data_IF_565905169033
#
_entry.id   IF_565905169033
#
_cell.length_a   1.000
_cell.length_b   1.000
_cell.length_c   1.000
_cell.angle_alpha   90.00
_cell.angle_beta   90.00
_cell.angle_gamma   90.00
#
_symmetry.space_group_name_H-M   'P 1'
#
loop_
_entity.id
_entity.type
_entity.pdbx_description
1 polymer ?
#
# COMPACT_ATOMS: atom_id res chain seq x y z
N UNK A 1 -7.63 6.38 -8.63
CA UNK A 1 -6.19 6.21 -8.39
C UNK A 1 -6.21 6.62 -6.72
N UNK A 2 -7.55 6.59 -5.30
CA UNK A 2 -7.28 6.40 -4.10
C UNK A 2 -6.73 5.23 -3.74
N UNK A 3 -7.40 4.18 -4.20
CA UNK A 3 -6.78 2.47 -4.27
C UNK A 3 -5.47 2.31 -4.33
N UNK A 4 -4.82 3.06 -4.87
CA UNK A 4 -3.66 2.48 -5.17
C UNK A 4 -2.46 2.35 -3.88
N UNK A 5 -3.17 3.49 -3.43
CA UNK A 5 -2.30 4.22 -1.75
C UNK A 5 -1.35 2.64 -0.75
N UNK A 6 -2.47 1.97 -0.92
CA UNK A 6 -2.49 0.86 0.83
C UNK A 6 -1.53 -0.45 0.03
N UNK A 7 -1.34 -0.75 -1.20
CA UNK A 7 -0.45 -1.89 -1.51
C UNK A 7 0.33 -1.97 -1.10
N UNK A 8 0.93 -0.58 -0.73
CA UNK A 8 2.79 -0.69 -0.79
C UNK A 8 3.06 -1.30 0.77
N UNK A 9 2.10 -1.90 1.34
CA UNK A 9 2.37 -2.36 2.67
C UNK A 9 3.60 -3.54 3.24
N UNK A 10 3.20 -4.49 2.16
CA UNK A 10 3.62 -5.72 2.46
C UNK A 10 4.96 -6.64 1.85
N UNK A 11 5.49 -5.96 1.24
CA UNK A 11 6.56 -6.78 0.72
C UNK A 11 8.29 -6.82 1.04
N UNK A 12 8.89 -7.31 2.03
CA UNK A 12 10.07 -7.78 2.02
C UNK A 12 10.71 -8.44 2.58
N UNK A 13 11.25 -9.67 2.86
CA UNK A 13 11.96 -10.55 3.80
C UNK A 13 12.75 -11.46 2.76
N UNK A 14 14.26 -10.82 2.45
CA UNK A 14 14.96 -11.93 1.58
C UNK A 14 16.42 -11.00 1.77
N UNK A 15 17.26 -12.39 2.78
CA UNK A 15 18.53 -11.44 3.56
C UNK A 15 19.93 -11.42 2.60
N UNK A 16 20.48 -10.30 2.69
CA UNK A 16 22.07 -10.45 2.29
C UNK A 16 23.00 -10.64 3.76
N UNK A 17 24.26 -11.36 3.48
CA UNK A 17 24.58 -12.12 4.93
C UNK A 17 25.25 -10.93 5.80
N UNK A 18 25.17 -10.70 7.34
CA UNK A 18 26.02 -10.38 8.28
C UNK A 18 25.46 -10.66 9.58
N UNK A 19 26.55 -10.54 10.51
CA UNK A 19 26.62 -10.72 11.63
C UNK A 19 25.04 -11.22 12.22
N UNK A 20 25.01 -12.57 13.11
CA UNK A 20 23.49 -12.95 13.67
C UNK A 20 22.88 -11.89 14.45
N UNK A 21 23.60 -11.07 15.54
CA UNK A 21 23.05 -10.26 16.47
C UNK A 21 22.10 -9.33 15.91
N UNK A 22 22.69 -8.27 15.03
CA UNK A 22 22.07 -7.33 14.45
C UNK A 22 21.03 -7.32 13.84
N UNK A 23 20.59 -8.49 13.32
CA UNK A 23 19.42 -9.00 12.64
C UNK A 23 18.51 -9.04 13.35
N UNK A 24 18.87 -9.84 14.81
CA UNK A 24 17.70 -10.04 15.89
C UNK A 24 16.95 -8.50 16.23
N UNK A 25 18.08 -7.72 16.62
CA UNK A 25 17.67 -6.38 17.32
C UNK A 25 16.64 -5.61 15.93
N UNK A 26 17.03 -5.38 14.96
CA UNK A 26 16.42 -4.91 13.95
C UNK A 26 14.85 -5.68 13.77
N UNK A 27 14.97 -6.91 14.04
CA UNK A 27 13.78 -7.53 13.58
C UNK A 27 12.40 -7.34 15.19
N UNK A 28 12.92 -7.26 15.91
CA UNK A 28 12.64 -6.91 16.85
C UNK A 28 12.13 -5.48 17.28
N UNK A 29 12.61 -4.33 16.82
CA UNK A 29 12.11 -3.05 16.49
C UNK A 29 11.10 -3.72 15.50
N UNK A 30 11.26 -4.16 14.40
CA UNK A 30 10.43 -4.88 13.19
C UNK A 30 8.99 -5.11 14.46
N UNK A 31 9.20 -6.35 15.12
CA UNK A 31 7.99 -6.90 15.75
C UNK A 31 7.27 -5.86 16.61
N UNK A 32 7.92 -4.96 17.50
CA UNK A 32 7.88 -4.07 18.25
C UNK A 32 6.51 -3.41 17.36
N UNK A 33 6.97 -2.46 16.16
CA UNK A 33 6.24 -1.95 15.33
C UNK A 33 5.09 -2.21 14.76
N UNK A 34 4.95 -3.72 14.49
CA UNK A 34 3.77 -4.97 14.24
C UNK A 34 2.97 -4.71 15.12
N UNK A 35 3.42 -4.53 16.32
CA UNK A 35 2.40 -4.81 17.85
C UNK A 35 1.99 -3.65 18.44
N UNK A 36 2.23 -2.10 17.47
CA UNK A 36 1.84 -1.07 18.09
C UNK A 36 2.80 -0.44 19.00
N UNK A 37 4.36 -0.82 19.86
CA UNK A 37 4.89 0.01 20.25
C UNK A 37 6.27 0.25 19.52
N UNK A 38 5.30 1.56 18.52
CA UNK A 38 6.32 2.70 17.80
C UNK A 38 7.63 3.07 18.55
N UNK A 39 6.92 3.75 19.62
CA UNK A 39 8.50 4.65 20.45
C UNK A 39 9.32 3.94 20.40
N UNK A 40 9.02 2.50 20.96
CA UNK A 40 9.96 1.50 21.16
C UNK A 40 10.92 0.79 20.36
N UNK A 41 9.88 0.50 19.27
CA UNK A 41 10.62 0.34 18.08
C UNK A 41 11.95 1.30 17.55
N UNK A 42 11.36 2.83 17.75
CA UNK A 42 12.53 3.52 17.54
C UNK A 42 13.68 4.06 18.11
N UNK A 43 13.30 3.90 20.05
CA UNK A 43 14.51 3.61 20.35
C UNK A 43 15.54 2.47 20.35
N UNK A 44 14.53 1.05 19.83
CA UNK A 44 15.77 0.16 19.53
C UNK A 44 16.22 0.59 18.23
N UNK A 45 16.05 0.77 17.07
CA UNK A 45 16.66 1.39 16.25
C UNK A 45 17.78 2.43 16.57
N UNK A 46 17.62 3.54 16.87
CA UNK A 46 18.35 4.66 17.43
C UNK A 46 19.88 3.95 18.11
N UNK A 47 19.52 2.94 19.02
CA UNK A 47 20.50 2.27 19.51
C UNK A 47 21.42 1.43 18.71
N UNK A 48 20.49 0.60 18.09
CA UNK A 48 21.31 0.31 16.59
C UNK A 48 22.72 0.92 16.21
N UNK A 49 21.83 2.32 15.36
CA UNK A 49 22.48 2.90 15.03
C UNK A 49 23.98 3.58 15.63
N UNK A 50 23.23 4.13 16.67
CA UNK A 50 24.33 4.45 17.58
C UNK A 50 25.34 3.64 17.91
N UNK A 51 25.48 2.07 17.68
CA UNK A 51 26.23 1.18 18.13
C UNK A 51 27.29 0.93 15.99
N UNK A 52 26.04 1.27 15.24
CA UNK A 52 26.57 0.55 13.93
C UNK A 52 26.03 1.60 13.33
N UNK A 53 26.03 3.06 12.97
CA UNK A 53 25.73 3.82 11.95
C UNK A 53 25.94 3.65 10.63
N UNK A 54 26.58 2.57 10.15
CA UNK A 54 26.04 1.90 8.41
C UNK A 54 25.27 0.67 8.36
N UNK A 55 24.56 0.25 8.99
CA UNK A 55 23.69 -0.57 9.40
C UNK A 55 22.58 -0.56 8.60
N UNK A 56 22.64 -1.05 7.29
CA UNK A 56 21.76 -0.06 6.41
C UNK A 56 20.40 -1.24 6.68
N UNK A 57 20.18 -2.43 7.26
CA UNK A 57 18.87 -3.19 7.67
C UNK A 57 18.50 -1.92 8.87
N UNK A 58 18.93 -1.62 9.95
CA UNK A 58 18.28 -0.68 10.62
C UNK A 58 17.76 0.45 9.59
N UNK A 59 18.97 1.18 8.98
CA UNK A 59 18.29 2.19 8.29
C UNK A 59 16.82 2.21 7.36
N UNK A 60 16.57 0.92 7.00
CA UNK A 60 15.70 0.39 5.90
C UNK A 60 14.50 0.12 7.16
N UNK A 61 14.80 -0.59 8.09
CA UNK A 61 13.25 -0.37 9.00
C UNK A 61 12.71 1.08 9.52
N UNK A 62 14.04 1.67 9.76
CA UNK A 62 14.01 2.97 10.68
C UNK A 62 13.57 4.09 9.19
N UNK A 63 13.74 3.66 7.90
CA UNK A 63 12.62 4.65 7.05
C UNK A 63 11.14 3.93 6.95
N UNK A 64 11.09 2.68 7.13
CA UNK A 64 9.67 2.50 7.67
C UNK A 64 8.57 2.74 8.58
N UNK A 65 9.64 2.88 9.32
CA UNK A 65 9.00 3.48 10.82
C UNK A 65 8.71 4.85 11.11
N UNK A 66 9.27 5.86 9.96
CA UNK A 66 9.01 7.03 9.75
C UNK A 66 8.25 7.17 9.14
N UNK A 67 8.06 6.48 7.67
CA UNK A 67 6.63 6.29 6.97
C UNK A 67 5.71 5.75 7.48
N UNK A 68 5.34 5.15 8.48
CA UNK A 68 4.25 4.50 9.49
C UNK A 68 3.98 5.82 9.92
N UNK A 69 4.85 6.60 11.03
CA UNK A 69 4.60 7.69 11.59
C UNK A 69 4.58 9.06 10.68
N UNK A 70 4.63 9.24 10.02
CA UNK A 70 4.45 10.81 8.75
C UNK A 70 2.92 10.37 8.67
N UNK A 71 2.36 8.81 8.17
CA UNK A 71 0.91 8.48 7.87
C UNK A 71 -0.15 8.46 9.17
N UNK A 72 0.30 8.50 9.91
CA UNK A 72 -0.14 8.40 11.30
C UNK A 72 0.15 9.44 12.53
N UNK A 73 0.31 10.57 12.09
CA UNK A 73 0.28 11.92 12.46
C UNK A 73 1.71 12.02 13.55
N UNK A 74 2.61 10.74 13.65
CA UNK A 74 3.74 10.88 14.44
C UNK A 74 4.78 12.09 14.11
N UNK A 75 4.45 13.06 13.84
CA UNK A 75 5.47 14.25 13.96
C UNK A 75 6.76 14.31 13.31
N UNK A 76 7.00 12.53 12.10
CA UNK A 76 7.63 13.15 10.87
C UNK A 76 8.20 13.56 9.50
N UNK A 77 8.64 13.49 9.01
CA UNK A 77 8.50 14.29 7.41
C UNK A 77 8.88 12.87 6.97
N UNK A 78 8.73 13.31 5.30
CA UNK A 78 8.94 12.51 4.61
C UNK A 78 10.43 12.64 3.93
N UNK A 79 11.51 13.88 4.46
CA UNK A 79 12.62 13.74 4.43
C UNK A 79 13.08 13.15 5.95
N UNK A 80 12.58 12.71 6.46
CA UNK A 80 13.38 11.93 7.36
C UNK A 80 13.44 10.58 7.08
N UNK A 81 12.09 9.80 6.30
CA UNK A 81 12.25 8.97 5.17
C UNK A 81 13.14 8.65 4.54
N UNK A 82 13.38 9.87 3.23
CA UNK A 82 14.52 9.86 2.54
C UNK A 82 15.84 9.72 3.22
N UNK A 83 15.94 10.34 4.12
CA UNK A 83 17.66 10.58 4.84
C UNK A 83 18.11 8.44 5.21
N UNK A 84 16.95 8.35 5.74
CA UNK A 84 17.33 6.67 6.24
C UNK A 84 17.10 5.71 4.89
N UNK A 85 16.27 5.81 3.72
CA UNK A 85 16.42 5.10 3.11
C UNK A 85 18.01 5.21 1.52
N UNK A 86 17.77 6.62 1.72
CA UNK A 86 19.00 7.11 1.11
C UNK A 86 21.05 6.12 1.65
N UNK A 87 20.73 5.93 2.83
CA UNK A 87 21.36 5.74 3.68
C UNK A 87 21.73 3.79 3.41
N UNK A 88 20.35 3.06 3.30
CA UNK A 88 20.56 1.96 3.38
C UNK A 88 20.70 1.31 2.10
N UNK A 89 20.08 2.12 0.60
CA UNK A 89 20.81 1.85 -0.50
C UNK A 89 22.31 1.99 -0.74
N UNK A 90 22.69 3.24 -0.21
CA UNK A 90 24.39 3.73 -0.42
C UNK A 90 25.18 2.34 0.51
N UNK A 91 24.62 2.01 1.47
CA UNK A 91 25.39 0.41 2.30
C UNK A 91 25.72 -0.43 1.73
N UNK A 92 23.74 -0.54 1.20
CA UNK A 92 23.72 -1.99 0.79
C UNK A 92 23.17 -1.54 -0.78
N UNK A 93 24.06 -0.99 -1.99
CA UNK A 93 23.55 -0.96 -3.16
C UNK A 93 23.34 -1.77 -4.35
N UNK A 94 23.37 -3.11 -3.78
CA UNK A 94 22.91 -4.52 -4.82
C UNK A 94 21.80 -5.28 -3.91
N UNK A 95 21.22 -4.85 -2.56
CA UNK A 95 20.38 -4.89 -1.50
C UNK A 95 18.81 -4.51 -2.70
N UNK A 96 17.89 -5.40 -3.47
CA UNK A 96 16.58 -5.27 -4.10
C UNK A 96 15.28 -4.73 -3.28
N UNK A 97 15.08 -5.25 -2.05
CA UNK A 97 14.86 -4.53 -1.30
C UNK A 97 14.62 -3.30 -0.89
N UNK A 98 15.77 -3.10 -0.89
CA UNK A 98 16.03 -1.32 -0.34
C UNK A 98 15.77 -0.71 -1.30
N UNK A 99 16.42 -0.96 -2.37
CA UNK A 99 15.92 -0.12 -3.96
C UNK A 99 15.24 -0.11 -4.37
N UNK A 100 14.30 -1.43 -4.52
CA UNK A 100 12.97 -1.33 -4.28
C UNK A 100 11.91 -0.08 -3.51
N UNK A 101 11.91 -0.61 -1.90
CA UNK A 101 11.37 0.79 -1.41
C UNK A 101 11.90 2.02 -1.43
N UNK A 102 13.07 1.99 -1.86
CA UNK A 102 13.16 3.39 -2.19
C UNK A 102 12.77 3.76 -3.56
N UNK A 103 12.60 3.07 -4.73
CA UNK A 103 11.46 3.86 -5.28
C UNK A 103 10.43 3.91 -5.36
N UNK A 104 9.77 2.89 -4.57
CA UNK A 104 8.15 3.46 -3.63
C UNK A 104 8.40 4.70 -2.99
N UNK A 105 9.11 5.19 -2.50
CA UNK A 105 9.12 6.09 -1.60
C UNK A 105 9.75 7.81 -2.80
N UNK A 106 10.16 7.02 -3.57
CA UNK A 106 10.67 8.36 -4.81
C UNK A 106 9.08 8.35 -5.18
N UNK A 107 8.33 7.38 -5.78
CA UNK A 107 6.89 7.54 -6.03
C UNK A 107 6.06 8.44 -5.23
N UNK A 108 6.05 8.05 -3.91
CA UNK A 108 5.14 8.79 -2.54
C UNK A 108 5.73 10.43 -2.96
N UNK A 109 7.10 10.67 -3.04
CA UNK A 109 7.48 11.94 -3.12
C UNK A 109 6.54 12.46 -3.96
N UNK A 110 6.55 11.98 -5.70
CA UNK A 110 5.97 12.20 -6.09
C UNK A 110 4.76 12.72 -6.61
N UNK A 111 4.24 11.67 -6.30
CA UNK A 111 2.77 11.36 -5.74
C UNK A 111 2.45 13.03 -4.96
N UNK A 112 2.57 12.93 -3.38
CA UNK A 112 2.81 14.15 -2.96
C UNK A 112 3.10 15.34 -3.14
N UNK A 113 3.66 15.60 -3.79
CA UNK A 113 4.26 16.56 -4.52
C UNK A 113 2.89 16.81 -5.60
N UNK A 114 2.61 16.14 -6.45
CA UNK A 114 1.39 16.77 -7.23
C UNK A 114 0.07 17.10 -6.40
N UNK A 115 -0.12 16.36 -5.44
CA UNK A 115 -1.36 16.30 -4.75
C UNK A 115 -0.98 17.94 -3.79
N UNK A 116 0.04 18.14 -3.68
CA UNK A 116 0.17 19.63 -2.70
C UNK A 116 0.14 20.63 -3.95
N UNK A 117 0.59 20.05 -5.04
CA UNK A 117 0.65 20.99 -6.29
C UNK A 117 1.81 22.10 -6.47
N UNK A 118 2.89 21.19 -6.28
CA UNK A 118 4.18 21.33 -6.27
C UNK A 118 5.45 21.37 -7.60
N UNK A 119 4.21 21.50 -8.58
CA UNK A 119 4.58 21.37 -9.94
C UNK A 119 6.08 21.65 -10.30
N UNK A 120 6.97 22.53 -9.96
CA UNK A 120 8.05 22.81 -10.45
C UNK A 120 9.26 21.70 -10.12
N UNK A 121 8.37 20.66 -9.34
CA UNK A 121 9.82 19.97 -8.29
C UNK A 121 9.16 18.31 -9.33
N UNK A 122 7.71 18.58 -9.70
CA UNK A 122 7.05 16.74 -10.24
C UNK A 122 7.56 16.45 -11.43
N UNK A 123 8.16 16.74 -12.40
CA UNK A 123 9.15 16.31 -13.15
C UNK A 123 9.98 15.73 -12.89
N UNK A 124 11.18 16.20 -12.33
CA UNK A 124 12.16 15.85 -11.72
C UNK A 124 11.71 14.96 -11.00
N UNK A 125 10.55 14.70 -9.58
CA UNK A 125 10.44 13.57 -8.70
C UNK A 125 10.11 12.79 -9.78
N UNK A 126 9.48 12.69 -10.83
CA UNK A 126 8.82 11.36 -10.95
C UNK A 126 9.81 10.77 -12.16
N UNK A 127 10.78 11.87 -12.89
CA UNK A 127 11.57 10.95 -13.28
C UNK A 127 12.45 10.22 -12.67
N UNK A 128 12.96 10.71 -11.32
CA UNK A 128 14.04 9.90 -10.16
C UNK A 128 13.33 8.82 -9.97
N UNK A 129 11.73 8.47 -9.60
CA UNK A 129 10.98 8.13 -9.19
C UNK A 129 11.41 6.32 -10.07
N UNK A 130 10.91 7.02 -11.28
CA UNK A 130 11.44 5.77 -12.93
C UNK A 130 12.83 5.45 -12.77
N UNK A 131 13.80 6.26 -12.56
CA UNK A 131 15.01 5.73 -12.34
C UNK A 131 15.14 4.88 -11.46
N UNK A 132 14.83 5.09 -10.13
CA UNK A 132 15.17 4.05 -9.16
C UNK A 132 14.32 2.75 -9.92
N UNK A 133 13.01 2.60 -9.87
CA UNK A 133 12.29 1.39 -10.65
C UNK A 133 13.25 0.54 -11.54
N UNK A 134 14.06 1.33 -12.33
CA UNK A 134 15.05 0.79 -13.66
C UNK A 134 16.23 0.34 -13.07
N UNK A 135 16.21 0.58 -11.69
CA UNK A 135 17.75 0.29 -10.70
C UNK A 135 17.10 -0.94 -10.26
N UNK A 136 15.77 -1.12 -9.59
CA UNK A 136 15.38 -2.35 -9.34
C UNK A 136 15.26 -3.04 -10.03
N UNK A 137 14.72 -3.21 -11.75
CA UNK A 137 15.13 -3.81 -12.47
C UNK A 137 16.06 -4.39 -13.17
N UNK A 138 17.28 -3.79 -13.03
CA UNK A 138 18.73 -4.36 -13.16
C UNK A 138 18.99 -4.91 -12.22
N UNK A 139 18.73 -5.06 -11.27
CA UNK A 139 19.39 -5.55 -9.98
C UNK A 139 18.53 -7.22 -9.63
N UNK A 140 17.10 -7.15 -10.71
CA UNK A 140 16.01 -8.22 -10.70
C UNK A 140 15.68 -8.12 -11.33
N UNK A 141 15.64 -8.81 -12.71
CA UNK A 141 14.94 -8.12 -14.11
C UNK A 141 13.55 -9.01 -13.93
N UNK A 142 13.01 -10.03 -13.14
CA UNK A 142 11.71 -10.78 -12.83
C UNK A 142 11.30 -9.76 -12.11
N UNK A 143 11.41 -9.02 -11.34
CA UNK A 143 10.72 -8.15 -10.67
C UNK A 143 9.60 -7.50 -11.13
N UNK A 144 8.28 -8.17 -10.85
CA UNK A 144 7.32 -7.50 -12.09
C UNK A 144 6.84 -6.43 -11.34
N UNK A 145 6.32 -5.97 -9.90
CA UNK A 145 5.47 -4.98 -9.83
C UNK A 145 6.56 -3.93 -9.72
N UNK A 146 7.85 -3.74 -9.84
CA UNK A 146 8.40 -2.61 -10.57
C UNK A 146 8.19 -1.86 -12.23
N UNK A 147 8.29 -3.21 -12.95
CA UNK A 147 7.37 -2.65 -14.27
C UNK A 147 6.32 -2.28 -14.02
N UNK A 148 5.26 -2.23 -13.73
CA UNK A 148 3.92 -1.98 -13.66
C UNK A 148 3.92 -0.60 -12.55
N UNK A 149 4.51 -0.03 -12.10
CA UNK A 149 4.97 1.43 -11.87
C UNK A 149 4.87 2.03 -12.88
N UNK A 150 6.62 1.35 -13.67
CA UNK A 150 6.64 2.12 -14.93
C UNK A 150 5.24 2.13 -15.74
N UNK A 151 4.71 1.54 -16.34
CA UNK A 151 3.65 1.39 -16.91
C UNK A 151 2.57 2.21 -16.59
N UNK A 152 2.31 2.05 -15.13
CA UNK A 152 1.49 3.14 -14.88
C UNK A 152 1.84 4.80 -14.98
N UNK A 153 2.65 4.70 -14.55
CA UNK A 153 3.76 6.73 -14.52
C UNK A 153 4.09 6.66 -15.80
N UNK A 154 4.58 5.74 -16.72
CA UNK A 154 4.65 6.05 -18.42
C UNK A 154 3.24 6.53 -19.18
N UNK A 155 2.62 5.56 -18.38
CA UNK A 155 0.89 5.21 -19.75
C UNK A 155 -0.07 6.23 -18.84
N UNK A 156 0.16 6.86 -17.66
CA UNK A 156 -0.98 7.69 -17.37
C UNK A 156 -0.78 9.44 -17.14
N UNK A 157 0.51 9.71 -17.47
CA UNK A 157 1.26 11.03 -17.01
C UNK A 157 1.56 11.59 -18.68
N UNK A 158 1.18 12.83 -18.67
CA UNK A 158 1.77 13.68 -20.13
C UNK A 158 2.90 13.75 -20.25
N UNK A 159 4.11 13.64 -21.02
CA UNK A 159 5.22 14.15 -21.21
C UNK A 159 5.78 14.92 -20.51
N UNK A 160 5.50 15.91 -20.37
CA UNK A 160 5.92 17.01 -19.53
C UNK A 160 5.98 16.83 -18.29
N UNK A 161 5.47 16.18 -17.70
CA UNK A 161 5.39 15.45 -16.25
C UNK A 161 6.22 14.18 -16.08
N UNK A 162 6.65 13.63 -17.43
CA UNK A 162 7.10 12.45 -17.12
C UNK A 162 7.25 11.64 -17.96
N UNK A 163 5.62 11.10 -18.88
CA UNK A 163 4.99 10.33 -19.00
C UNK A 163 5.77 9.74 -20.43
N UNK A 164 5.76 8.86 -20.87
CA UNK A 164 6.38 8.08 -22.15
C UNK A 164 5.50 6.85 -22.21
N UNK A 165 4.78 6.85 -23.64
CA UNK A 165 3.93 6.17 -23.95
C UNK A 165 4.42 5.23 -24.35
N UNK A 166 6.09 5.03 -25.10
CA UNK A 166 6.39 3.83 -25.41
C UNK A 166 7.15 3.04 -24.71
N UNK A 167 7.97 3.54 -23.84
CA UNK A 167 7.93 3.24 -22.43
C UNK A 167 7.38 2.06 -21.68
N UNK A 168 6.12 2.75 -21.60
CA UNK A 168 4.92 2.28 -21.16
C UNK A 168 4.22 0.87 -21.72
N UNK A 169 4.22 0.76 -23.01
CA UNK A 169 4.30 -0.40 -23.77
C UNK A 169 5.31 -0.96 -23.94
N UNK A 170 6.88 -0.76 -23.88
CA UNK A 170 7.76 -1.88 -23.51
C UNK A 170 8.02 -2.20 -22.34
N UNK A 171 7.16 -1.57 -21.05
CA UNK A 171 7.16 -2.66 -19.61
C UNK A 171 6.01 -3.37 -20.09
N UNK A 172 5.06 -2.89 -20.56
CA UNK A 172 3.62 -3.76 -20.45
C UNK A 172 4.42 -5.41 -21.28
N UNK A 173 5.22 -5.41 -22.50
CA UNK A 173 5.17 -6.08 -23.20
C UNK A 173 5.99 -7.43 -22.57
N UNK A 174 6.82 -6.71 -21.34
CA UNK A 174 7.82 -7.39 -20.62
C UNK A 174 6.90 -8.13 -19.39
N UNK A 175 5.93 -7.19 -18.71
CA UNK A 175 4.79 -8.30 -18.12
C UNK A 175 3.73 -9.25 -18.73
N UNK A 176 3.37 -9.08 -19.82
CA UNK A 176 2.84 -10.18 -20.90
C UNK A 176 3.80 -11.31 -21.14
N UNK A 177 4.86 -11.17 -20.76
CA UNK A 177 5.38 -12.23 -20.86
C UNK A 177 5.97 -13.23 -19.48
N UNK A 178 5.88 -12.32 -18.94
CA UNK A 178 6.73 -12.75 -16.89
C UNK A 178 5.76 -13.01 -16.26
N UNK A 179 4.23 -12.48 -16.52
CA UNK A 179 2.85 -12.89 -15.71
C UNK A 179 1.87 -12.67 -16.21
N UNK A 180 1.01 -13.30 -16.18
CA UNK A 180 -0.47 -13.67 -17.22
C UNK A 180 -1.19 -12.12 -16.57
N UNK A 181 -0.90 -12.29 -14.45
CA UNK A 181 -1.84 -11.56 -13.81
C UNK A 181 -1.00 -10.00 -13.87
N UNK A 182 -0.08 -9.71 -14.06
CA UNK A 182 0.23 -8.77 -14.08
C UNK A 182 0.55 -8.04 -15.84
N UNK A 183 0.98 -8.86 -16.56
CA UNK A 183 0.53 -8.64 -18.18
C UNK A 183 -1.29 -7.99 -18.12
N UNK A 184 -2.24 -8.73 -17.73
CA UNK A 184 -3.57 -8.38 -17.67
C UNK A 184 -3.63 -6.67 -17.04
N UNK A 185 -2.76 -6.73 -16.07
CA UNK A 185 -3.07 -5.37 -15.37
C UNK A 185 -2.14 -4.19 -16.27
N UNK A 186 -0.80 -4.51 -16.80
CA UNK A 186 -0.58 -3.13 -17.87
C UNK A 186 -1.53 -3.36 -18.78
N UNK A 187 -1.98 -4.30 -19.53
CA UNK A 187 -3.20 -4.05 -20.69
C UNK A 187 -4.06 -2.84 -20.23
N UNK A 188 -4.98 -3.18 -18.99
CA UNK A 188 -5.94 -2.48 -18.49
C UNK A 188 -5.50 -1.09 -18.27
N UNK A 189 -4.13 -1.01 -17.92
CA UNK A 189 -3.81 0.39 -17.77
C UNK A 189 -3.37 0.64 -18.52
N UNK A 190 -3.30 0.35 -20.08
CA UNK A 190 -2.77 1.11 -21.29
C UNK A 190 -4.23 0.79 -22.24
N UNK A 191 -5.39 0.50 -21.49
CA UNK A 191 -6.60 0.52 -22.51
C UNK A 191 -7.51 1.57 -21.81
N UNK A 192 -8.42 2.04 -23.53
CA UNK A 192 -9.10 3.55 -23.68
C UNK A 192 -9.94 3.42 -22.51
N UNK A 193 -10.05 4.77 -22.36
CA UNK A 193 -11.07 5.27 -21.42
C UNK A 193 -12.53 4.65 -22.08
N UNK A 194 -13.14 4.57 -20.71
CA UNK A 194 -14.32 3.55 -20.89
C UNK A 194 -14.20 2.26 -21.09
N UNK A 195 -12.91 1.78 -20.98
CA UNK A 195 -13.44 0.08 -21.35
C UNK A 195 -14.17 -0.04 -19.99
N UNK A 196 -15.24 -0.99 -20.21
CA UNK A 196 -15.67 -2.53 -19.29
C UNK A 196 -14.73 -3.31 -17.90
N UNK A 197 -14.42 -2.62 -17.30
CA UNK A 197 -13.46 -3.31 -16.46
C UNK A 197 -13.81 -4.67 -15.93
N UNK A 198 -15.48 -4.73 -15.64
CA UNK A 198 -15.77 -5.79 -14.91
C UNK A 198 -15.32 -6.96 -16.18
N UNK A 199 -16.41 -6.91 -17.34
CA UNK A 199 -16.33 -7.70 -18.35
C UNK A 199 -14.67 -7.88 -18.98
N UNK A 200 -13.70 -7.20 -18.72
CA UNK A 200 -12.46 -6.98 -18.83
C UNK A 200 -12.00 -8.14 -17.71
N UNK A 201 -12.29 -8.08 -16.56
CA UNK A 201 -11.21 -8.62 -15.55
C UNK A 201 -11.62 -10.76 -15.54
N UNK A 202 -12.94 -10.64 -16.08
CA UNK A 202 -14.12 -11.80 -16.01
C UNK A 202 -13.67 -12.18 -17.01
N UNK A 203 -13.07 -11.82 -18.56
CA UNK A 203 -12.46 -12.76 -19.45
C UNK A 203 -11.56 -13.12 -18.88
N UNK A 204 -10.20 -11.88 -18.04
CA UNK A 204 -9.27 -12.71 -17.60
C UNK A 204 -9.41 -14.06 -16.50
N UNK A 205 -10.55 -14.42 -15.83
CA UNK A 205 -10.89 -15.23 -15.48
C UNK A 205 -11.18 -16.41 -16.00
N UNK A 206 -11.61 -16.28 -17.13
CA UNK A 206 -11.82 -17.35 -18.33
C UNK A 206 -11.00 -17.77 -18.86
N UNK A 207 -9.85 -17.05 -19.12
CA UNK A 207 -8.41 -17.34 -19.69
C UNK A 207 -7.65 -18.38 -18.75
N UNK A 208 -7.57 -17.90 -17.63
CA UNK A 208 -6.34 -17.89 -16.09
C UNK A 208 -7.26 -18.89 -15.51
N UNK A 209 -7.98 -18.86 -15.20
CA UNK A 209 -8.54 -19.30 -13.82
C UNK A 209 -8.94 -18.33 -12.82
N UNK A 210 -9.65 -18.84 -11.59
CA UNK A 210 -10.26 -18.31 -10.86
C UNK A 210 -9.08 -18.17 -9.71
N UNK A 211 -8.14 -17.24 -10.20
CA UNK A 211 -7.27 -16.94 -8.98
C UNK A 211 -7.56 -16.07 -8.01
N UNK A 212 -6.86 -16.13 -6.70
CA UNK A 212 -7.27 -14.81 -5.81
C UNK A 212 -7.03 -13.50 -5.99
N UNK A 213 -5.90 -13.37 -6.90
CA UNK A 213 -5.56 -11.95 -7.44
C UNK A 213 -7.04 -11.55 -8.60
N UNK A 214 -6.86 -12.24 -9.54
CA UNK A 214 -8.13 -11.98 -10.62
C UNK A 214 -9.26 -11.87 -9.55
N UNK A 215 -9.95 -12.52 -8.80
CA UNK A 215 -11.48 -12.67 -8.42
C UNK A 215 -11.21 -11.15 -7.73
N UNK A 216 -10.31 -10.70 -7.01
CA UNK A 216 -10.05 -9.07 -6.55
C UNK A 216 -10.45 -8.34 -7.51
N UNK A 217 -9.51 -8.01 -8.36
CA UNK A 217 -9.65 -6.80 -9.37
C UNK A 217 -11.15 -7.02 -9.79
N UNK A 218 -11.83 -8.20 -10.31
CA UNK A 218 -13.29 -8.25 -10.69
C UNK A 218 -14.23 -7.66 -9.21
N UNK A 219 -14.00 -7.47 -7.94
CA UNK A 219 -14.83 -6.71 -6.94
C UNK A 219 -14.30 -5.62 -6.82
N UNK A 220 -13.06 -5.33 -6.95
CA UNK A 220 -12.55 -3.73 -7.36
C UNK A 220 -13.34 -2.80 -8.35
N UNK A 221 -13.66 -3.87 -9.80
CA UNK A 221 -14.51 -3.19 -11.06
C UNK A 221 -15.99 -3.14 -10.41
N UNK A 222 -16.36 -4.15 -9.82
CA UNK A 222 -17.94 -3.93 -9.37
C UNK A 222 -18.09 -2.52 -8.48
N UNK A 223 -17.11 -2.46 -7.23
CA UNK A 223 -16.89 -1.28 -6.72
C UNK A 223 -16.82 0.38 -7.27
N UNK A 224 -16.14 -0.14 -8.77
CA UNK A 224 -15.98 1.21 -9.65
C UNK A 224 -17.49 1.58 -10.02
N UNK A 225 -18.76 0.23 -10.53
CA UNK A 225 -19.56 0.62 -10.73
C UNK A 225 -20.85 0.85 -9.66
N UNK A 226 -20.64 1.29 -8.56
CA UNK A 226 -21.13 1.31 -7.31
C UNK A 226 -22.52 0.05 -7.52
N UNK A 227 -21.54 -0.79 -7.45
CA UNK A 227 -22.37 -2.72 -7.24
C UNK A 227 -21.61 -3.28 -5.68
N UNK A 228 -21.75 -2.90 -4.81
CA UNK A 228 -20.80 -3.83 -3.41
C UNK A 228 -21.67 -5.29 -3.30
N UNK A 229 -22.91 -5.11 -3.71
CA UNK A 229 -22.89 -7.01 -3.85
C UNK A 229 -22.53 -7.91 -4.47
N UNK A 230 -21.85 -7.27 -5.42
CA UNK A 230 -21.53 -8.35 -6.71
C UNK A 230 -19.73 -8.00 -5.98
N UNK A 231 -19.50 -6.90 -5.68
CA UNK A 231 -17.73 -6.67 -5.28
C UNK A 231 -17.69 -7.96 -3.90
N UNK A 232 -18.49 -7.60 -2.84
CA UNK A 232 -18.50 -8.77 -1.54
C UNK A 232 -18.39 -10.26 -2.45
N UNK A 233 -19.27 -10.61 -3.31
CA UNK A 233 -19.50 -12.17 -3.84
C UNK A 233 -17.87 -12.42 -4.05
N UNK A 234 -17.48 -11.47 -4.87
CA UNK A 234 -15.93 -11.69 -5.76
C UNK A 234 -14.69 -11.66 -4.25
N UNK A 235 -14.83 -10.31 -3.47
CA UNK A 235 -14.03 -10.77 -2.10
C UNK A 235 -14.14 -11.96 -1.42
N UNK A 236 -14.98 -12.49 -1.00
CA UNK A 236 -15.24 -13.89 -0.31
C UNK A 236 -14.89 -14.95 -1.12
N UNK A 237 -15.16 -15.24 -2.33
CA UNK A 237 -14.12 -16.10 -3.67
C UNK A 237 -12.60 -15.57 -3.13
N UNK A 238 -11.98 -15.08 -2.93
CA UNK A 238 -10.79 -14.35 -3.37
C UNK A 238 -10.16 -14.86 -1.84
N UNK A 239 -11.23 -14.25 -0.60
CA UNK A 239 -10.35 -14.57 0.80
C UNK A 239 -10.69 -16.09 1.07
N UNK A 240 -11.49 -17.12 0.10
CA UNK A 240 -11.74 -18.52 0.68
C UNK A 240 -10.61 -19.25 -0.12
N UNK A 241 -9.27 -18.58 -1.17
CA UNK A 241 -9.07 -19.15 -2.33
C UNK A 241 -7.75 -18.38 -1.06
N UNK A 242 -7.58 -17.41 -0.92
CA UNK A 242 -6.51 -17.12 -0.10
C UNK A 242 -6.92 -16.35 0.93
N UNK A 243 -6.91 -16.97 2.09
CA UNK A 243 -7.36 -16.25 3.64
C UNK A 243 -6.70 -14.59 3.74
N UNK A 244 -5.21 -14.54 3.65
CA UNK A 244 -4.66 -13.14 3.24
C UNK A 244 -5.16 -12.21 2.90
N UNK A 245 -5.74 -11.95 1.94
CA UNK A 245 -6.63 -11.28 1.41
C UNK A 245 -8.32 -10.61 1.92
N UNK A 246 -7.83 -11.26 3.53
CA UNK A 246 -8.43 -10.77 4.49
C UNK A 246 -9.23 -9.09 4.57
N UNK A 247 -7.88 -8.19 4.11
CA UNK A 247 -8.04 -6.46 3.76
C UNK A 247 -9.10 -6.00 3.08
N UNK A 248 -9.64 -7.39 2.06
CA UNK A 248 -10.90 -6.70 1.03
C UNK A 248 -12.00 -6.42 2.13
N UNK A 249 -12.46 -6.58 3.29
CA UNK A 249 -13.38 -6.73 4.14
C UNK A 249 -13.00 -5.06 4.50
N UNK A 250 -11.55 -4.65 4.87
CA UNK A 250 -11.97 -3.22 5.17
C UNK A 250 -11.46 -2.60 4.08
N UNK A 251 -11.49 -2.89 2.98
CA UNK A 251 -11.40 -2.15 1.68
C UNK A 251 -13.43 -1.69 1.55
N UNK A 252 -13.59 -2.95 1.41
CA UNK A 252 -15.38 -2.81 1.07
C UNK A 252 -16.28 -1.83 2.31
N UNK A 253 -15.68 -1.97 3.88
CA UNK A 253 -16.19 -0.87 4.83
C UNK A 253 -15.83 0.95 4.43
N UNK A 254 -14.47 0.66 3.60
CA UNK A 254 -14.30 2.18 3.25
C UNK A 254 -14.94 2.19 2.03
N UNK A 255 -15.36 1.90 1.14
CA UNK A 255 -15.83 1.69 0.14
C UNK A 255 -17.18 2.44 0.29
N UNK A 256 -18.17 2.02 1.62
CA UNK A 256 -19.43 2.50 2.15
C UNK A 256 -19.02 4.00 3.08
N UNK A 257 -17.90 3.94 3.25
CA UNK A 257 -17.83 5.37 3.90
C UNK A 257 -17.39 6.46 3.45
N UNK A 258 -16.49 6.23 1.64
CA UNK A 258 -16.57 6.87 0.81
C UNK A 258 -17.16 7.73 0.52
N UNK A 259 -19.14 6.66 0.04
CA UNK A 259 -20.25 7.24 -0.24
C UNK A 259 -20.49 8.29 0.58
N UNK A 260 -20.70 8.37 1.68
CA UNK A 260 -20.93 9.26 2.67
C UNK A 260 -20.32 10.23 2.77
N UNK A 261 -19.10 10.38 2.69
CA UNK A 261 -18.01 11.75 2.22
C UNK A 261 -18.46 12.24 0.93
N UNK A 262 -18.70 11.50 0.36
CA UNK A 262 -19.22 12.27 -1.30
C UNK A 262 -20.35 12.75 -1.20
N UNK A 263 -21.74 11.62 -0.55
CA UNK A 263 -23.15 12.29 -0.16
C UNK A 263 -23.46 12.15 1.17
N UNK A 264 -23.84 12.81 1.61
CA UNK A 264 -24.08 12.81 3.58
C UNK A 264 -25.43 11.92 3.53
N UNK A 265 -25.92 12.05 2.79
CA UNK A 265 -27.61 11.88 3.29
C UNK A 265 -27.69 10.04 2.80
N UNK A 266 -26.79 9.58 2.25
CA UNK A 266 -26.50 8.08 2.23
C UNK A 266 -25.97 7.63 4.28
N UNK A 267 -25.85 8.45 4.60
CA UNK A 267 -25.19 8.13 6.17
C UNK A 267 -25.88 6.89 6.85
N UNK A 268 -27.32 6.99 6.81
CA UNK A 268 -28.35 6.33 7.50
C UNK A 268 -27.83 4.77 7.25
N UNK A 269 -27.46 4.23 5.56
CA UNK A 269 -27.92 3.42 5.02
C UNK A 269 -26.42 2.66 4.99
N UNK A 270 -25.66 3.47 4.53
CA UNK A 270 -24.04 2.91 4.48
C UNK A 270 -23.13 2.68 5.38
N UNK A 271 -23.84 4.14 6.47
CA UNK A 271 -22.58 3.42 7.47
C UNK A 271 -22.82 1.98 8.20
N UNK A 272 -23.94 1.63 8.60
CA UNK A 272 -24.40 0.20 9.03
C UNK A 272 -23.34 -0.83 8.44
N UNK A 273 -23.53 -0.75 6.71
CA UNK A 273 -22.60 -1.33 5.90
C UNK A 273 -21.12 -1.75 6.21
N UNK A 274 -20.54 0.02 6.59
CA UNK A 274 -19.11 -0.15 6.48
C UNK A 274 -18.91 -0.72 8.41
N UNK A 275 -19.56 -0.14 9.27
CA UNK A 275 -19.76 -1.04 10.38
C UNK A 275 -19.38 -2.49 9.95
N UNK A 276 -20.41 -3.67 9.87
CA UNK A 276 -20.25 -4.78 9.33
C UNK A 276 -19.39 -5.42 8.79
N UNK A 277 -18.79 -4.42 7.73
CA UNK A 277 -17.55 -5.20 7.19
C UNK A 277 -16.63 -5.13 7.87
N UNK A 278 -16.90 -3.46 8.20
CA UNK A 278 -14.97 -3.42 9.78
C UNK A 278 -15.26 -4.74 10.79
N UNK A 279 -16.35 -4.86 11.40
CA UNK A 279 -16.71 -6.32 12.19
C UNK A 279 -15.92 -7.45 11.59
N UNK A 280 -16.94 -7.89 10.36
CA UNK A 280 -16.12 -9.16 9.50
C UNK A 280 -14.93 -8.84 9.82
N UNK A 281 -13.83 -7.74 9.08
CA UNK A 281 -12.36 -7.90 8.84
C UNK A 281 -12.13 -7.98 9.95
N UNK A 282 -12.29 -7.49 11.18
CA UNK A 282 -12.07 -7.95 12.63
C UNK A 282 -11.81 -9.26 13.23
N UNK A 283 -12.80 -9.62 13.09
CA UNK A 283 -12.97 -11.20 13.24
C UNK A 283 -12.50 -11.89 12.32
N UNK A 284 -11.45 -11.92 10.99
CA UNK A 284 -10.85 -12.56 9.68
C UNK A 284 -10.23 -13.81 9.98
N UNK A 285 -9.54 -15.09 9.98
CA UNK A 285 -8.15 -15.29 9.75
C UNK A 285 -7.87 -15.53 8.60
N UNK A 286 -6.46 -15.13 8.75
CA UNK A 286 -5.66 -14.70 9.64
C UNK A 286 -6.01 -13.44 10.36
N UNK A 287 -5.63 -13.12 11.86
CA UNK A 287 -5.82 -12.07 12.40
C UNK A 287 -5.32 -10.58 11.90
N UNK A 288 -6.05 -9.50 11.91
CA UNK A 288 -5.22 -8.12 11.46
C UNK A 288 -4.11 -8.19 12.62
N UNK A 289 -3.22 -7.51 11.80
CA UNK A 289 -1.74 -7.02 13.08
C UNK A 289 -2.13 -5.59 13.38
N UNK A 290 -2.00 -5.35 14.43
CA UNK A 290 -2.15 -4.72 15.55
C UNK A 290 -2.40 -3.04 15.08
N UNK A 291 -1.63 -2.68 14.35
CA UNK A 291 -1.96 -1.43 13.71
C UNK A 291 -3.57 -1.15 12.64
N UNK A 292 -3.61 -2.40 12.26
CA UNK A 292 -4.61 -2.55 11.05
C UNK A 292 -5.86 -2.85 12.23
N UNK A 293 -5.87 -3.55 12.94
CA UNK A 293 -7.08 -3.55 14.39
C UNK A 293 -7.22 -2.23 14.68
N UNK A 294 -6.49 -1.26 15.05
CA UNK A 294 -6.31 -0.04 15.83
C UNK A 294 -6.86 0.74 14.49
N UNK A 295 -6.29 0.91 13.47
CA UNK A 295 -6.62 1.77 12.20
C UNK A 295 -8.45 1.11 12.09
N UNK A 296 -9.00 0.28 12.03
CA UNK A 296 -10.51 -0.53 12.02
C UNK A 296 -11.12 0.20 13.02
N UNK A 297 -10.85 0.26 14.20
CA UNK A 297 -11.37 0.32 15.11
C UNK A 297 -11.43 1.95 15.12
N UNK A 298 -10.08 2.60 14.40
CA UNK A 298 -10.17 4.50 14.44
C UNK A 298 -11.31 4.73 13.30
N UNK A 299 -11.60 3.76 12.25
CA UNK A 299 -12.06 4.32 11.39
C UNK A 299 -14.31 3.82 12.00
N UNK A 300 -14.41 2.80 12.79
CA UNK A 300 -15.38 2.53 13.56
C UNK A 300 -16.23 3.77 14.46
N UNK A 301 -15.06 4.19 14.89
CA UNK A 301 -15.19 4.93 15.78
C UNK A 301 -15.75 6.54 15.03
N UNK A 302 -15.00 6.60 14.31
CA UNK A 302 -15.23 7.97 13.02
C UNK A 302 -16.75 7.90 12.85
N UNK A 303 -17.09 6.11 12.07
CA UNK A 303 -18.53 6.13 11.69
C UNK A 303 -19.24 6.25 12.78
N UNK A 304 -19.35 5.88 13.95
CA UNK A 304 -20.20 6.32 14.95
C UNK A 304 -20.51 7.30 15.15
N UNK A 305 -19.50 8.39 15.24
CA UNK A 305 -19.56 10.02 15.43
C UNK A 305 -20.12 10.21 14.31
N UNK A 306 -20.34 10.00 13.29
CA UNK A 306 -20.53 10.56 12.14
C UNK A 306 -22.33 10.36 12.44
N UNK A 307 -22.62 8.97 12.93
CA UNK A 307 -24.35 8.41 13.27
C UNK A 307 -24.38 9.18 14.63
N UNK A 308 -24.06 10.11 14.69
CA UNK A 308 -24.26 10.70 16.05
C UNK A 308 -24.53 10.22 17.60
N UNK A 309 -23.21 9.13 17.25
CA UNK A 309 -23.02 8.16 18.44
C UNK A 309 -21.53 8.55 19.11
N UNK A 310 -21.85 9.61 20.04
CA UNK A 310 -20.83 9.96 20.21
C UNK A 310 -20.01 9.48 21.24
N UNK A 311 -20.35 8.43 22.09
CA UNK A 311 -20.21 8.16 23.36
C UNK A 311 -19.09 6.64 22.87
N UNK A 312 -19.93 5.95 21.88
CA UNK A 312 -19.16 4.15 21.30
C UNK A 312 -18.20 5.11 20.48
N UNK A 313 -18.28 6.15 19.68
CA UNK A 313 -17.14 6.69 18.58
C UNK A 313 -16.22 6.56 19.72
N UNK A 314 -15.88 7.72 20.80
CA UNK A 314 -14.70 8.11 21.79
C UNK A 314 -14.54 6.80 22.43
N UNK A 315 -15.40 5.60 22.98
CA UNK A 315 -14.47 4.63 23.37
C UNK A 315 -14.00 3.92 22.52
N UNK A 316 -14.60 3.51 21.07
CA UNK A 316 -13.51 3.06 19.93
C UNK A 316 -12.25 3.96 20.21
N UNK A 317 -12.01 5.13 19.56
CA UNK A 317 -11.11 5.79 19.72
C UNK A 317 -10.51 5.70 20.96
N UNK A 318 -10.17 5.38 21.85
CA UNK A 318 -9.96 5.03 23.08
C UNK A 318 -9.16 3.72 23.20
N UNK A 319 -9.84 2.65 22.48
CA UNK A 319 -9.35 1.10 22.13
C UNK A 319 -8.34 1.60 21.19
N UNK A 320 -8.89 2.36 20.13
CA UNK A 320 -7.82 1.79 19.19
C UNK A 320 -6.54 2.76 19.68
N UNK A 321 -6.57 3.87 20.34
CA UNK A 321 -5.29 4.29 20.95
C UNK A 321 -4.58 3.39 21.49
N UNK A 322 -4.92 2.62 22.49
CA UNK A 322 -4.62 1.91 23.23
C UNK A 322 -4.26 0.45 23.07
N UNK A 323 -3.59 0.63 21.05
CA UNK A 323 -3.41 -0.27 20.63
C UNK A 323 -2.40 -0.39 20.04
N UNK A 324 -2.26 1.17 19.43
CA UNK A 324 -1.74 1.81 18.81
C UNK A 324 -1.99 3.49 18.61
N UNK A 325 -0.73 4.21 19.23
CA UNK A 325 -1.31 5.53 19.12
C UNK A 325 -1.21 6.47 17.60
N UNK A 326 -0.81 5.38 16.82
CA UNK A 326 -0.15 6.28 15.35
C UNK A 326 -0.85 5.74 14.30
N UNK A 327 -2.05 4.76 14.59
CA UNK A 327 -2.45 4.29 13.66
C UNK A 327 -3.56 5.21 12.56
#
# INVERSE_FOLDING_TARGET
MIFFLLSCFMAAIAGSGEKPGYKKDVMKAFELRMSGKVDEAKVQLEQVLAKDSTNAMAHYEMARLNFYLLTGGGGTSLNDVNVHINKAVFYEPGNVIYAYYHAIIGFMNAYMGMEMGQEDKLKDNVIEACKRFEKVISLKPDYVEPMLYLVEIYGQLPPEMGGDSLKAVYYADKLVNADAYFGARARLTLSLQGTDQVTFWEDQIALNGRTPELLRQVGIAFLFKDNAEHAEKYFAEAMKADASQNLLMLDLGRYHVMKVMQNKELAATELPLAKECFEKYLNTKPEPIVPMKAYTLGLMARTAMFSGNQDEGNKLMEEANALDKYF
#
